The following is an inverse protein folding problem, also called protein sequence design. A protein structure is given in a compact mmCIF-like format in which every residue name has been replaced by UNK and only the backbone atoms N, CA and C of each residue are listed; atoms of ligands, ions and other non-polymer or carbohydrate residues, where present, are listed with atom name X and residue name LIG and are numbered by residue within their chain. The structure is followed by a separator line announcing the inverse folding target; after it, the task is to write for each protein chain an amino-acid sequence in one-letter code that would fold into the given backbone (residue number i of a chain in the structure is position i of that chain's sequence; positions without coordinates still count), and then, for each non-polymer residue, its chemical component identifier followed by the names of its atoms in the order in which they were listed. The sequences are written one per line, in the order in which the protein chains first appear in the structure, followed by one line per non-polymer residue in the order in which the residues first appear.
data_IF_600151261922
#
_entry.id   IF_600151261922
#
_cell.length_a   1.000
_cell.length_b   1.000
_cell.length_c   1.000
_cell.angle_alpha   90.00
_cell.angle_beta   90.00
_cell.angle_gamma   90.00
#
_symmetry.space_group_name_H-M   'P 1'
#
loop_
_entity.id
_entity.type
_entity.pdbx_description
1 polymer ?
#
# COMPACT_ATOMS: atom_id res chain seq x y z
N UNK A 1 1.69 -33.57 0.95
CA UNK A 1 0.66 -32.81 1.57
C UNK A 1 1.56 -31.57 1.11
N UNK A 2 0.93 -30.85 0.61
CA UNK A 2 1.93 -29.47 -0.20
C UNK A 2 1.28 -28.16 0.81
N UNK A 3 2.09 -27.96 1.52
CA UNK A 3 1.43 -26.63 2.42
C UNK A 3 1.08 -25.58 1.35
N UNK A 4 0.45 -25.05 1.97
CA UNK A 4 -0.30 -23.43 1.44
C UNK A 4 0.59 -22.56 1.35
N UNK A 5 0.99 -21.99 0.36
CA UNK A 5 1.48 -20.76 -0.02
C UNK A 5 0.70 -19.83 0.22
N UNK A 6 1.00 -19.17 1.16
CA UNK A 6 0.81 -18.06 1.96
C UNK A 6 1.31 -16.56 1.45
N UNK A 7 0.79 -16.03 0.61
CA UNK A 7 0.96 -14.68 0.41
C UNK A 7 0.45 -14.18 1.26
N UNK A 8 0.97 -13.70 2.47
CA UNK A 8 0.86 -12.62 3.17
C UNK A 8 1.04 -11.15 3.47
N UNK A 9 0.02 -10.32 3.09
CA UNK A 9 -0.19 -9.03 4.01
C UNK A 9 0.73 -8.09 4.55
N UNK A 10 1.18 -7.23 3.59
CA UNK A 10 1.56 -6.12 4.15
C UNK A 10 0.79 -5.48 5.18
N UNK A 11 1.80 -5.45 6.61
CA UNK A 11 1.14 -4.66 7.54
C UNK A 11 2.22 -3.76 7.46
N UNK A 12 1.94 -2.33 7.11
CA UNK A 12 2.12 -1.00 7.53
C UNK A 12 4.05 -0.62 7.08
N UNK A 13 3.97 -0.94 5.67
CA UNK A 13 5.03 -0.58 5.24
C UNK A 13 4.37 -0.28 3.68
N UNK A 14 3.97 1.29 3.56
CA UNK A 14 4.32 2.45 2.82
C UNK A 14 5.30 3.46 3.29
N UNK A 15 5.70 4.33 2.43
CA UNK A 15 6.29 5.68 2.82
C UNK A 15 5.82 6.33 3.43
N UNK A 16 5.88 7.05 4.27
CA UNK A 16 6.17 7.21 5.42
C UNK A 16 5.43 8.42 5.24
N UNK A 17 4.32 8.60 5.61
CA UNK A 17 3.15 9.84 5.51
C UNK A 17 3.94 11.22 5.53
N UNK A 18 4.61 11.81 4.68
CA UNK A 18 5.47 12.99 5.11
C UNK A 18 4.90 14.09 6.05
N UNK A 19 5.22 13.62 7.40
CA UNK A 19 4.96 14.32 8.38
C UNK A 19 6.57 15.17 8.91
N UNK A 20 6.71 15.91 7.81
CA UNK A 20 7.57 17.48 8.36
C UNK A 20 6.95 17.79 8.90
N UNK A 21 7.35 17.93 10.56
CA UNK A 21 6.79 18.31 11.84
C UNK A 21 7.64 20.14 11.33
N UNK A 22 7.00 20.78 10.92
CA UNK A 22 7.33 21.89 10.76
C UNK A 22 7.28 22.68 12.16
N UNK A 23 8.50 23.01 12.63
CA UNK A 23 8.72 23.86 14.06
C UNK A 23 7.85 25.20 13.72
N UNK A 24 6.54 25.22 14.68
CA UNK A 24 6.03 26.96 14.62
C UNK A 24 5.54 26.94 15.96
N UNK A 25 5.52 28.02 16.61
CA UNK A 25 5.36 28.93 17.45
C UNK A 25 3.82 28.34 18.47
N UNK A 26 4.11 28.71 19.52
CA UNK A 26 2.47 28.05 20.82
C UNK A 26 1.56 28.98 20.33
N UNK A 27 0.60 28.86 19.91
CA UNK A 27 -0.65 29.66 19.89
C UNK A 27 -1.61 29.05 19.75
N UNK A 28 -2.68 28.40 20.48
CA UNK A 28 -4.14 28.04 20.43
C UNK A 28 -4.32 26.71 19.22
N UNK A 29 -3.26 25.43 18.73
CA UNK A 29 -4.14 24.71 18.59
C UNK A 29 -5.14 23.38 18.73
N UNK A 30 -6.39 23.61 18.03
CA UNK A 30 -7.16 22.35 17.72
C UNK A 30 -6.19 21.65 16.72
N UNK A 31 -6.44 20.39 17.18
CA UNK A 31 -5.76 19.84 16.29
C UNK A 31 -6.02 19.02 15.25
N UNK A 32 -5.77 20.67 13.60
CA UNK A 32 -6.02 19.91 12.63
C UNK A 32 -5.40 18.78 11.77
N UNK A 33 -6.31 18.16 11.87
CA UNK A 33 -5.97 16.29 11.09
C UNK A 33 -4.60 17.02 9.88
N UNK A 34 -3.44 16.22 10.12
CA UNK A 34 -2.05 16.72 9.35
C UNK A 34 -2.95 16.41 7.67
N UNK A 35 -2.39 17.62 7.38
CA UNK A 35 -3.05 17.72 5.53
C UNK A 35 -1.68 16.88 5.37
N UNK A 36 -2.42 15.95 4.35
CA UNK A 36 -2.18 14.82 3.31
C UNK A 36 -1.00 15.65 2.38
N UNK A 37 -0.17 15.37 2.46
CA UNK A 37 0.98 15.98 1.11
C UNK A 37 1.11 14.86 0.18
N UNK A 38 0.83 14.95 -1.53
CA UNK A 38 1.11 14.05 -2.04
C UNK A 38 2.17 13.92 -2.22
N UNK A 39 2.95 12.23 -2.61
CA UNK A 39 4.30 12.29 -2.44
C UNK A 39 4.87 12.71 -3.54
N UNK A 40 6.40 13.03 -3.43
CA UNK A 40 7.31 13.52 -4.36
C UNK A 40 7.57 12.30 -5.78
N UNK A 41 7.32 12.87 -6.80
CA UNK A 41 8.32 12.09 -7.85
C UNK A 41 8.83 11.45 -7.75
N UNK A 42 10.37 11.55 -7.07
CA UNK A 42 11.65 10.94 -6.60
C UNK A 42 11.30 9.66 -5.76
N UNK A 43 10.09 9.69 -5.43
CA UNK A 43 10.00 8.45 -4.05
C UNK A 43 9.42 7.35 -4.45
N UNK A 44 8.49 7.27 -5.42
CA UNK A 44 7.89 6.61 -6.26
C UNK A 44 7.61 6.81 -7.53
N UNK A 45 7.04 5.62 -9.02
CA UNK A 45 6.49 5.65 -9.75
C UNK A 45 4.74 5.75 -9.74
N UNK A 46 4.62 6.58 -10.25
CA UNK A 46 2.86 6.96 -9.86
C UNK A 46 2.32 7.69 -11.17
N UNK A 47 0.86 7.94 -11.53
CA UNK A 47 0.38 9.13 -12.26
C UNK A 47 1.01 9.96 -13.74
N UNK A 48 1.37 8.10 -14.58
CA UNK A 48 2.05 8.03 -15.47
C UNK A 48 2.83 8.62 -15.64
N UNK A 49 3.96 8.94 -14.86
CA UNK A 49 5.03 9.94 -15.22
C UNK A 49 6.32 8.91 -15.49
N UNK A 50 5.90 7.71 -15.80
CA UNK A 50 7.37 7.24 -16.22
C UNK A 50 6.37 6.62 -17.88
N UNK A 51 5.11 6.17 -17.68
CA UNK A 51 4.35 5.82 -18.52
C UNK A 51 4.32 4.12 -18.73
N UNK A 52 5.32 3.69 -17.82
CA UNK A 52 4.91 2.36 -17.88
C UNK A 52 6.00 1.62 -16.21
N UNK A 53 5.93 0.46 -16.07
CA UNK A 53 6.81 0.20 -14.90
C UNK A 53 8.40 0.35 -15.03
N UNK A 54 8.41 0.39 -13.84
CA UNK A 54 9.87 0.64 -13.56
C UNK A 54 11.17 -0.71 -13.09
N UNK A 55 12.36 -1.03 -12.92
CA UNK A 55 13.14 -1.64 -12.09
C UNK A 55 12.62 -1.71 -10.97
N UNK A 56 12.66 -2.80 -10.26
CA UNK A 56 12.42 -2.83 -8.78
C UNK A 56 13.80 -2.12 -7.87
N UNK A 57 13.44 -1.28 -6.83
CA UNK A 57 14.92 -0.34 -6.30
C UNK A 57 15.11 0.95 -6.92
N UNK A 58 14.28 1.23 -8.50
CA UNK A 58 14.49 2.91 -8.72
C UNK A 58 14.43 3.81 -7.91
N UNK A 59 13.52 3.56 -6.93
CA UNK A 59 13.11 4.65 -5.81
C UNK A 59 13.80 4.43 -4.63
N UNK A 60 15.29 4.61 -4.50
CA UNK A 60 15.77 4.02 -3.39
C UNK A 60 15.42 4.90 -1.82
N UNK A 61 15.27 6.18 -2.09
CA UNK A 61 14.42 7.24 -1.42
C UNK A 61 13.23 7.15 -0.85
N UNK A 62 12.64 6.69 -1.72
CA UNK A 62 11.43 5.87 -1.39
C UNK A 62 11.37 4.34 -0.07
N UNK A 63 12.41 3.80 0.36
CA UNK A 63 12.05 2.82 0.97
C UNK A 63 11.17 3.32 2.09
N UNK A 64 10.35 1.84 2.41
CA UNK A 64 9.89 1.93 4.28
C UNK A 64 10.69 2.17 5.05
N UNK A 65 9.98 2.38 6.37
CA UNK A 65 11.11 2.43 7.93
C UNK A 65 11.47 1.31 8.03
N UNK A 66 11.11 0.30 7.17
CA UNK A 66 11.50 -1.62 7.32
C UNK A 66 12.69 -1.92 6.11
N UNK A 67 12.61 -0.53 5.12
CA UNK A 67 13.61 -0.89 3.97
C UNK A 67 13.15 -1.54 3.03
N UNK A 68 11.53 -1.55 2.90
CA UNK A 68 11.09 -2.56 1.86
C UNK A 68 11.12 -1.40 0.99
N UNK A 69 11.24 -1.53 -0.41
CA UNK A 69 10.95 -0.72 -1.94
C UNK A 69 10.01 -0.86 -2.16
N UNK A 70 9.35 0.03 -3.16
CA UNK A 70 8.36 0.25 -3.92
C UNK A 70 7.37 -0.16 -3.61
N UNK A 71 7.07 0.06 -2.34
CA UNK A 71 5.73 -0.31 -1.54
C UNK A 71 3.95 0.34 -1.83
N UNK A 72 4.97 1.47 -2.70
CA UNK A 72 4.02 2.43 -2.94
C UNK A 72 4.12 2.21 -4.85
N UNK A 73 3.50 2.82 -5.90
CA UNK A 73 3.13 2.79 -7.43
C UNK A 73 3.69 1.92 -7.77
N UNK A 74 4.14 2.09 -9.08
CA UNK A 74 4.44 0.76 -9.88
C UNK A 74 3.97 -0.10 -9.90
N UNK A 75 3.37 -1.37 -9.76
CA UNK A 75 2.02 -1.91 -9.39
C UNK A 75 1.12 -2.55 -8.59
N UNK A 76 0.49 -2.74 -8.96
CA UNK A 76 -0.49 -3.36 -8.10
C UNK A 76 -0.37 -4.35 -7.06
N UNK A 77 -0.34 -4.77 -5.61
CA UNK A 77 0.11 -6.22 -5.22
C UNK A 77 -0.61 -6.76 -4.47
N UNK A 78 -1.26 -8.13 -5.17
CA UNK A 78 -2.07 -8.98 -4.53
C UNK A 78 -1.91 -9.46 -3.09
N UNK A 79 -2.79 -9.28 -2.20
CA UNK A 79 -2.78 -9.75 -0.89
C UNK A 79 -3.89 -10.93 -0.95
N UNK A 80 -3.49 -12.08 0.14
CA UNK A 80 -4.95 -13.39 0.34
C UNK A 80 -5.36 -12.70 0.66
N UNK A 81 -5.90 -11.86 1.12
CA UNK A 81 -7.42 -11.43 1.19
C UNK A 81 -8.35 -11.29 0.74
N UNK A 82 -9.45 -11.70 0.69
CA UNK A 82 -11.25 -10.98 0.25
C UNK A 82 -11.30 -9.86 0.89
N UNK A 83 -11.62 -9.10 -0.11
CA UNK A 83 -11.75 -7.79 0.12
C UNK A 83 -13.84 -7.93 0.90
N UNK A 84 -13.24 -7.21 2.12
CA UNK A 84 -14.97 -6.84 2.71
C UNK A 84 -14.41 -5.51 2.80
N UNK A 85 -15.94 -4.94 2.46
CA UNK A 85 -15.70 -3.09 2.68
C UNK A 85 -16.15 -2.80 4.08
N UNK A 86 -17.04 -3.11 4.75
CA UNK A 86 -17.12 -3.20 6.46
C UNK A 86 -16.25 -4.36 7.05
N UNK A 87 -15.38 -4.73 6.40
CA UNK A 87 -14.43 -5.98 7.19
C UNK A 87 -13.66 -5.23 8.78
N UNK A 88 -13.12 -4.11 8.66
CA UNK A 88 -12.63 -3.48 9.73
C UNK A 88 -13.32 -2.96 10.46
N UNK A 89 -14.95 -2.46 10.89
CA UNK A 89 -15.50 -2.33 11.69
C UNK A 89 -15.91 -3.70 12.71
N UNK A 90 -15.49 -4.60 12.40
CA UNK A 90 -15.43 -5.88 13.26
C UNK A 90 -14.39 -6.73 12.67
N UNK A 91 -13.45 -6.70 12.84
CA UNK A 91 -12.21 -7.34 12.41
C UNK A 91 -11.53 -7.53 13.65
N UNK A 92 -10.63 -8.56 14.26
CA UNK A 92 -9.64 -8.70 15.38
C UNK A 92 -9.03 -8.01 15.25
N UNK A 93 -8.18 -6.86 16.22
CA UNK A 93 -7.46 -6.06 16.22
C UNK A 93 -6.05 -7.10 15.86
N UNK A 94 -6.06 -8.21 16.22
CA UNK A 94 -4.57 -8.88 16.01
C UNK A 94 -4.47 -9.73 14.46
N UNK A 95 -3.73 -9.51 14.11
CA UNK A 95 -3.55 -10.28 12.75
C UNK A 95 -5.11 -10.82 12.14
N UNK A 96 -5.47 -9.75 11.69
CA UNK A 96 -6.70 -9.85 10.47
C UNK A 96 -6.85 -10.73 9.69
N UNK A 97 -7.68 -11.69 9.62
CA UNK A 97 -7.36 -12.76 8.36
C UNK A 97 -7.98 -12.65 7.08
N UNK A 98 -9.11 -11.22 7.30
CA UNK A 98 -9.94 -10.56 6.03
C UNK A 98 -11.07 -11.85 6.17
N UNK A 99 -11.86 -11.72 5.19
CA UNK A 99 -13.38 -12.53 5.70
C UNK A 99 -12.70 -13.55 4.94
N UNK A 100 -13.62 -14.79 5.36
CA UNK A 100 -13.24 -15.78 4.93
C UNK A 100 -13.71 -16.66 3.45
N UNK A 101 -14.26 -15.61 3.21
CA UNK A 101 -15.02 -16.03 1.50
C UNK A 101 -15.32 -14.44 0.69
N UNK A 102 -14.78 -14.82 -0.29
CA UNK A 102 -15.59 -13.86 -0.93
C UNK A 102 -15.13 -13.23 -2.82
N UNK A 103 -15.20 -12.95 -3.65
CA UNK A 103 -15.17 -12.82 -5.51
C UNK A 103 -14.23 -12.04 -5.39
N UNK A 104 -13.98 -11.38 -4.97
CA UNK A 104 -12.36 -10.43 -5.25
C UNK A 104 -11.65 -10.38 -4.02
N UNK A 105 -10.15 -10.38 -4.67
CA UNK A 105 -9.10 -10.05 -3.55
C UNK A 105 -8.73 -8.90 -3.20
N UNK A 106 -7.92 -8.36 -2.24
CA UNK A 106 -6.92 -7.02 -1.90
C UNK A 106 -6.13 -6.67 -2.48
N UNK A 107 -6.26 -5.59 -3.76
CA UNK A 107 -4.76 -4.61 -4.27
C UNK A 107 -4.31 -3.71 -3.34
N UNK A 108 -2.83 -3.29 -3.16
CA UNK A 108 -2.29 -2.41 -1.97
C UNK A 108 -1.24 -2.27 -2.83
N UNK A 109 -0.67 -0.54 -3.11
CA UNK A 109 0.21 -0.19 -3.37
C UNK A 109 0.27 0.80 -4.56
N UNK A 110 -0.99 0.69 -5.49
CA UNK A 110 -1.55 1.50 -6.52
C UNK A 110 -0.04 1.19 -7.34
N UNK A 111 -0.22 1.57 -8.91
CA UNK A 111 0.55 1.06 -9.88
C UNK A 111 0.97 2.58 -10.77
N UNK A 112 2.18 2.35 -11.20
CA UNK A 112 2.61 3.69 -11.99
C UNK A 112 1.12 4.45 -13.06
N UNK A 113 0.06 4.12 -13.16
CA UNK A 113 -0.69 4.84 -13.99
C UNK A 113 -2.09 5.10 -13.04
N UNK A 114 -1.90 4.98 -11.59
CA UNK A 114 -3.60 5.72 -10.82
C UNK A 114 -2.59 6.81 -10.08
N UNK A 115 -3.39 7.94 -9.69
CA UNK A 115 -3.07 9.15 -8.79
C UNK A 115 -2.84 9.09 -7.23
N UNK A 116 -2.10 10.37 -7.07
CA UNK A 116 -1.25 10.03 -5.72
C UNK A 116 -2.38 9.71 -4.45
N UNK A 117 -3.79 9.46 -4.48
CA UNK A 117 -4.41 9.00 -3.45
C UNK A 117 -4.97 7.86 -3.87
N UNK A 118 -4.31 7.02 -5.17
CA UNK A 118 -4.63 5.31 -4.54
C UNK A 118 -3.20 4.44 -4.22
N UNK A 119 -1.94 5.71 -4.15
CA UNK A 119 -0.87 4.94 -3.58
C UNK A 119 -0.62 5.48 -2.69
N UNK A 120 -1.87 5.45 -1.15
CA UNK A 120 -1.39 5.43 -0.10
C UNK A 120 -1.81 3.95 0.35
N UNK A 121 -1.11 3.97 1.29
CA UNK A 121 -0.54 2.50 2.51
C UNK A 121 -1.77 2.09 3.14
N UNK A 122 -2.95 3.28 3.43
CA UNK A 122 -4.44 2.54 3.56
C UNK A 122 -5.18 2.38 2.72
N UNK A 123 -4.95 2.66 1.35
CA UNK A 123 -5.83 2.56 0.48
C UNK A 123 -6.06 1.02 0.05
N UNK A 124 -6.76 0.59 0.09
CA UNK A 124 -7.07 -0.95 -0.38
C UNK A 124 -8.23 -0.84 -1.64
N UNK A 125 -7.58 -1.16 -2.89
CA UNK A 125 -7.98 -1.64 -3.97
C UNK A 125 -8.61 -3.02 -3.98
N UNK A 126 -9.57 -3.51 -5.01
CA UNK A 126 -10.10 -5.12 -5.09
C UNK A 126 -10.50 -5.19 -6.67
N UNK A 127 -9.93 -6.55 -7.05
CA UNK A 127 -9.99 -7.19 -8.46
C UNK A 127 -10.40 -8.25 -8.08
N UNK A 128 -11.37 -8.89 -9.49
CA UNK A 128 -11.48 -10.27 -9.54
C UNK A 128 -10.25 -11.25 -9.65
N UNK A 129 -9.93 -12.46 -8.93
CA UNK A 129 -8.99 -13.27 -9.11
C UNK A 129 -8.49 -13.24 -10.76
N UNK A 130 -7.27 -13.08 -11.50
CA UNK A 130 -7.37 -12.75 -12.75
C UNK A 130 -5.69 -12.22 -12.82
N UNK A 131 -4.95 -12.44 -14.42
CA UNK A 131 -4.04 -11.54 -14.56
C UNK A 131 -4.49 -10.43 -15.23
N UNK A 132 -3.89 -9.17 -14.61
CA UNK A 132 -3.83 -7.99 -15.48
C UNK A 132 -2.29 -7.21 -15.12
N UNK A 133 -1.58 -6.75 -16.25
CA UNK A 133 -0.51 -6.28 -16.41
C UNK A 133 0.09 -5.46 -15.19
N UNK A 134 -1.25 -4.62 -15.08
CA UNK A 134 -0.91 -3.99 -13.72
C UNK A 134 -0.55 -4.32 -12.00
N UNK A 135 -0.74 -5.91 -12.02
CA UNK A 135 -1.26 -6.12 -10.96
C UNK A 135 0.28 -7.47 -11.12
N UNK A 136 0.70 -7.41 -10.05
CA UNK A 136 2.05 -8.05 -9.12
C UNK A 136 1.71 -8.25 -8.17
N UNK A 137 2.68 -9.12 -7.30
CA UNK A 137 2.65 -9.09 -6.00
C UNK A 137 3.85 -9.41 -4.72
N UNK A 138 4.20 -9.77 -3.84
CA UNK A 138 5.47 -9.69 -3.45
C UNK A 138 5.36 -11.07 -2.02
N UNK A 139 6.51 -11.47 -2.11
CA UNK A 139 6.04 -13.20 -1.08
C UNK A 139 6.15 -12.14 -0.05
N UNK A 140 5.41 -12.72 1.16
CA UNK A 140 6.16 -12.80 2.66
C UNK A 140 6.18 -14.46 3.01
N UNK A 141 6.70 -14.23 4.09
CA UNK A 141 7.05 -15.97 5.50
C UNK A 141 6.96 -15.20 6.53
N UNK A 142 5.94 -16.54 7.23
CA UNK A 142 6.10 -16.38 9.11
C UNK A 142 7.39 -16.61 9.21
N UNK A 143 7.82 -15.87 10.40
CA UNK A 143 8.88 -15.97 11.37
C UNK A 143 9.10 -17.29 11.99
#
# INVERSE_FOLDING_TARGET
MVSSSRVLRLGRAAIADGSRMGEGSPGRHRPTLPVWNPPEADLLNFNLQVGDTVKVGSYAPGASIYGALDMAGNVWEWTADWYGADYYSNSPSENPQGPSAGNVRVLRGGAWNVEARAVRAANRFWAFPGRNDLDGFRCARSQ
#
